data_IF_827938989571
#
_entry.id   IF_827938989571
#
_cell.length_a   1.000
_cell.length_b   1.000
_cell.length_c   1.000
_cell.angle_alpha   90.00
_cell.angle_beta   90.00
_cell.angle_gamma   90.00
#
_symmetry.space_group_name_H-M   'P 1'
#
loop_
_entity.id
_entity.type
_entity.pdbx_description
1 polymer ?
#
# COMPACT_ATOMS: atom_id res chain seq x y z
N UNK A 1 37.15 -20.67 -10.44
CA UNK A 1 36.04 -19.66 -10.48
C UNK A 1 35.84 -19.72 -11.70
N UNK A 2 34.63 -19.93 -12.28
CA UNK A 2 34.19 -19.94 -13.92
C UNK A 2 33.43 -18.78 -13.91
N UNK A 3 33.91 -18.13 -15.13
CA UNK A 3 32.98 -17.19 -15.95
C UNK A 3 31.63 -16.82 -15.37
N UNK A 4 31.25 -18.16 -15.13
CA UNK A 4 29.90 -18.42 -15.01
C UNK A 4 29.51 -18.12 -13.86
N UNK A 5 29.86 -18.97 -12.47
CA UNK A 5 29.48 -18.92 -11.40
C UNK A 5 30.01 -17.47 -10.81
N UNK A 6 31.02 -16.68 -11.56
CA UNK A 6 31.34 -14.90 -11.38
C UNK A 6 30.32 -14.10 -11.17
N UNK A 7 29.13 -14.27 -12.42
CA UNK A 7 28.41 -13.72 -12.90
C UNK A 7 26.97 -14.02 -11.69
N UNK A 8 27.06 -14.79 -11.73
CA UNK A 8 26.18 -15.79 -10.75
C UNK A 8 26.18 -15.04 -9.52
N UNK A 9 27.01 -14.83 -8.46
CA UNK A 9 27.29 -14.32 -7.16
C UNK A 9 27.04 -12.73 -7.60
N UNK A 10 27.42 -12.24 -8.75
CA UNK A 10 27.18 -10.90 -9.00
C UNK A 10 26.08 -10.21 -8.97
N UNK A 11 24.96 -11.14 -9.75
CA UNK A 11 23.69 -11.01 -9.69
C UNK A 11 23.11 -11.34 -8.77
N UNK A 12 22.72 -12.12 -7.39
CA UNK A 12 22.94 -12.41 -5.99
C UNK A 12 23.25 -11.23 -5.31
N UNK A 13 24.63 -10.93 -5.61
CA UNK A 13 24.79 -9.29 -5.01
C UNK A 13 23.64 -8.40 -5.22
N UNK A 14 23.10 -7.83 -6.58
CA UNK A 14 22.81 -7.22 -7.57
C UNK A 14 21.57 -7.15 -6.26
N UNK A 15 20.50 -8.94 -6.46
CA UNK A 15 19.91 -8.67 -6.03
C UNK A 15 19.41 -8.30 -4.53
N UNK A 16 20.57 -8.90 -3.51
CA UNK A 16 20.38 -8.35 -2.18
C UNK A 16 20.56 -6.67 -2.04
N UNK A 17 21.33 -6.31 -2.73
CA UNK A 17 21.00 -4.35 -2.91
C UNK A 17 19.86 -4.02 -3.30
N UNK A 18 19.21 -4.58 -3.82
CA UNK A 18 17.99 -4.35 -3.93
C UNK A 18 16.74 -4.53 -3.18
N UNK A 19 17.22 -5.90 -2.34
CA UNK A 19 16.57 -5.73 -0.96
C UNK A 19 16.91 -4.53 0.18
N UNK A 20 18.23 -4.44 -0.11
CA UNK A 20 18.91 -3.09 0.80
C UNK A 20 18.17 -2.23 0.36
N UNK A 21 17.62 -2.04 -1.17
CA UNK A 21 17.48 -0.34 -1.72
C UNK A 21 15.93 -0.28 -1.50
N UNK A 22 14.71 -1.74 -0.71
CA UNK A 22 13.32 -1.60 -0.86
C UNK A 22 13.07 -1.80 0.45
N UNK A 23 13.53 -2.29 1.59
CA UNK A 23 13.86 -3.03 2.94
C UNK A 23 14.80 -2.22 4.01
N UNK A 24 14.77 -0.81 3.96
CA UNK A 24 15.41 -0.03 4.89
C UNK A 24 15.08 0.23 6.17
N UNK A 25 14.16 -0.94 6.63
CA UNK A 25 13.47 -1.26 8.26
C UNK A 25 13.21 -2.56 8.51
N UNK A 26 14.40 -3.49 7.59
CA UNK A 26 14.08 -4.97 8.87
C UNK A 26 15.42 -5.12 9.68
N UNK A 27 16.00 -4.38 10.41
CA UNK A 27 17.37 -4.91 10.84
C UNK A 27 17.63 -6.40 11.24
N UNK A 28 16.17 -7.08 11.25
CA UNK A 28 17.07 -8.73 10.89
C UNK A 28 16.97 -8.82 9.64
N UNK A 29 15.65 -8.93 8.74
CA UNK A 29 15.60 -9.20 7.44
C UNK A 29 17.09 -8.39 6.54
N UNK A 30 17.25 -6.98 7.07
CA UNK A 30 18.72 -6.92 6.36
C UNK A 30 19.83 -7.06 6.88
N UNK A 31 20.08 -7.69 8.06
CA UNK A 31 21.23 -7.92 8.54
C UNK A 31 21.28 -8.97 8.31
N UNK A 32 20.16 -10.18 7.94
CA UNK A 32 20.22 -11.45 7.42
C UNK A 32 20.87 -11.09 5.87
N UNK A 33 20.35 -10.51 4.87
CA UNK A 33 20.96 -10.01 3.69
C UNK A 33 21.79 -9.57 3.50
N UNK A 34 22.79 -8.71 4.54
CA UNK A 34 23.97 -8.29 4.64
C UNK A 34 25.22 -8.86 5.41
N UNK A 35 24.29 -10.01 6.40
CA UNK A 35 24.96 -11.30 6.76
C UNK A 35 25.36 -12.37 5.56
N UNK A 36 24.24 -12.70 4.83
CA UNK A 36 24.72 -13.55 3.34
C UNK A 36 25.21 -12.92 2.39
N UNK A 37 25.19 -11.13 2.12
CA UNK A 37 26.02 -10.93 0.85
C UNK A 37 27.71 -10.76 1.43
N UNK A 38 27.60 -10.91 3.01
CA UNK A 38 29.31 -11.31 3.06
C UNK A 38 29.73 -12.74 3.32
N UNK A 39 29.07 -13.89 3.72
CA UNK A 39 29.01 -14.86 3.47
C UNK A 39 29.70 -15.44 1.46
N UNK A 40 28.96 -14.61 0.94
CA UNK A 40 29.25 -14.86 -0.67
C UNK A 40 30.35 -14.59 -0.97
N UNK A 41 31.32 -13.68 -0.35
CA UNK A 41 32.67 -13.70 -0.59
C UNK A 41 33.65 -15.20 -0.45
N UNK A 42 33.21 -16.00 0.35
CA UNK A 42 34.16 -17.48 0.50
C UNK A 42 33.47 -18.53 0.31
N UNK A 43 32.22 -18.29 -0.64
CA UNK A 43 31.57 -19.60 -1.11
C UNK A 43 31.95 -19.88 -2.44
N UNK A 44 32.18 -21.42 -2.68
CA UNK A 44 32.56 -21.57 -4.36
C UNK A 44 31.23 -22.65 -4.90
N UNK A 45 31.84 -22.83 -6.23
CA UNK A 45 30.28 -23.52 -7.05
C UNK A 45 29.68 -24.75 -6.59
N UNK A 46 30.16 -25.48 -5.72
CA UNK A 46 29.24 -26.36 -5.08
C UNK A 46 28.88 -26.10 -3.77
N UNK A 47 28.61 -25.01 -3.76
CA UNK A 47 27.47 -24.30 -2.72
C UNK A 47 26.35 -23.42 -2.85
N UNK A 48 26.29 -23.55 -4.81
CA UNK A 48 25.33 -23.05 -4.93
C UNK A 48 23.69 -23.69 -4.22
N UNK A 49 23.75 -25.07 -4.10
CA UNK A 49 22.80 -25.07 -3.45
C UNK A 49 22.08 -24.52 -1.94
N UNK A 50 23.32 -24.10 -1.54
CA UNK A 50 22.84 -23.33 -0.24
C UNK A 50 22.84 -21.91 -0.80
N UNK A 51 23.12 -21.31 -2.01
CA UNK A 51 22.96 -19.71 -1.93
C UNK A 51 21.24 -19.98 -2.26
N UNK A 52 21.19 -20.49 -2.80
CA UNK A 52 19.35 -20.88 -3.72
C UNK A 52 18.74 -20.87 -2.48
N UNK A 53 18.68 -21.84 -1.64
CA UNK A 53 18.28 -21.87 -0.21
C UNK A 53 18.18 -20.52 0.31
N UNK A 54 19.18 -19.94 0.37
CA UNK A 54 19.30 -18.55 1.43
C UNK A 54 18.57 -17.53 1.00
N UNK A 55 18.45 -17.68 -0.28
CA UNK A 55 18.18 -16.70 -1.44
C UNK A 55 15.94 -16.76 -0.86
N UNK A 56 15.77 -17.96 -1.29
CA UNK A 56 14.31 -18.66 -0.67
C UNK A 56 13.81 -18.17 0.03
N UNK A 57 14.61 -18.28 1.14
CA UNK A 57 14.45 -17.07 2.52
C UNK A 57 13.87 -16.27 2.94
N UNK A 58 14.79 -15.71 2.57
CA UNK A 58 14.96 -13.93 2.44
C UNK A 58 13.57 -13.36 2.11
N UNK A 59 13.89 -14.04 0.66
CA UNK A 59 12.43 -13.87 -0.13
C UNK A 59 11.29 -13.92 0.24
N UNK A 60 10.78 -15.31 0.89
CA UNK A 60 9.51 -15.76 1.70
C UNK A 60 9.34 -15.15 2.78
N UNK A 61 10.49 -14.53 3.61
CA UNK A 61 10.16 -13.67 4.86
C UNK A 61 9.79 -12.04 4.77
N UNK A 62 10.45 -11.80 3.33
CA UNK A 62 10.20 -10.15 3.11
C UNK A 62 8.41 -10.23 2.66
N UNK A 63 7.89 -10.88 1.70
CA UNK A 63 6.54 -11.59 1.20
C UNK A 63 5.47 -11.78 2.54
N UNK A 64 6.03 -12.63 3.49
CA UNK A 64 5.06 -12.59 4.69
C UNK A 64 4.87 -11.35 5.71
N UNK A 65 5.83 -10.62 5.40
CA UNK A 65 5.33 -9.07 6.47
C UNK A 65 5.14 -7.88 5.44
N UNK A 66 4.87 -8.17 4.25
CA UNK A 66 4.24 -6.75 3.41
C UNK A 66 2.54 -7.76 3.71
N UNK A 67 2.49 -8.97 3.24
CA UNK A 67 1.40 -10.06 3.63
C UNK A 67 0.61 -9.38 5.07
N UNK A 68 1.28 -9.44 5.93
CA UNK A 68 0.85 -8.98 6.82
C UNK A 68 0.55 -7.18 7.38
N UNK A 69 1.52 -6.66 6.92
CA UNK A 69 1.34 -4.87 6.62
C UNK A 69 -0.19 -4.81 5.84
N UNK A 70 0.16 -5.13 4.68
CA UNK A 70 -1.30 -5.27 3.79
C UNK A 70 -3.23 -5.54 4.43
N UNK A 71 -2.90 -6.71 5.45
CA UNK A 71 -4.11 -7.22 5.86
C UNK A 71 -3.96 -6.34 7.17
N UNK A 72 -3.08 -5.13 7.96
CA UNK A 72 -3.41 -4.85 8.93
C UNK A 72 -4.28 -3.55 8.42
N UNK A 73 -3.69 -2.87 7.52
CA UNK A 73 -4.31 -2.00 6.57
C UNK A 73 -5.57 -1.73 6.27
N UNK A 74 -5.97 -3.23 5.96
CA UNK A 74 -7.26 -3.52 5.40
C UNK A 74 -8.18 -3.45 6.75
N UNK A 75 -7.61 -4.12 7.72
CA UNK A 75 -8.58 -4.33 8.40
C UNK A 75 -8.77 -3.20 9.59
N UNK A 76 -8.20 -1.98 9.75
CA UNK A 76 -7.95 -0.86 9.84
C UNK A 76 -9.09 0.01 9.34
N UNK A 77 -9.54 -0.27 8.22
CA UNK A 77 -10.11 0.25 7.05
C UNK A 77 -11.58 0.16 7.37
N UNK A 78 -11.85 -1.23 7.65
CA UNK A 78 -13.06 -1.89 8.08
C UNK A 78 -13.30 -2.67 6.49
N UNK A 79 -12.11 -3.00 5.51
CA UNK A 79 -12.55 -4.03 4.56
C UNK A 79 -10.73 -4.97 4.71
N UNK A 80 -10.88 -5.27 3.38
CA UNK A 80 -9.49 -6.37 3.16
C UNK A 80 -8.38 -6.20 2.16
N UNK A 81 -7.57 -5.72 2.72
CA UNK A 81 -5.84 -5.18 1.72
C UNK A 81 -5.94 -6.71 1.06
N UNK A 82 -5.24 -6.09 -0.33
CA UNK A 82 -4.70 -6.88 -1.36
C UNK A 82 -3.59 -6.40 -1.76
N UNK A 83 -2.68 -6.92 -1.48
CA UNK A 83 -0.87 -6.83 -2.10
C UNK A 83 -1.36 -7.27 -3.78
N UNK A 84 -0.68 -6.47 -4.49
CA UNK A 84 -0.25 -6.85 -5.81
C UNK A 84 0.67 -6.20 -6.05
N UNK A 85 2.12 -6.51 -6.94
CA UNK A 85 3.44 -5.93 -7.12
C UNK A 85 3.72 -5.00 -6.26
N UNK A 86 3.71 -5.10 -5.17
CA UNK A 86 4.32 -4.07 -4.09
C UNK A 86 3.60 -2.61 -4.03
N UNK A 87 2.32 -2.76 -4.02
CA UNK A 87 1.15 -2.52 -3.79
C UNK A 87 0.04 -2.51 -3.44
N UNK A 88 0.25 -2.34 -2.14
CA UNK A 88 -1.30 -2.57 -1.08
C UNK A 88 -2.82 -1.95 -0.69
N UNK A 89 -3.61 -2.75 -1.83
CA UNK A 89 -4.80 -1.76 -2.14
C UNK A 89 -6.60 -1.97 -1.43
N UNK A 90 -6.75 -1.63 -0.57
CA UNK A 90 -8.05 -1.67 -0.20
C UNK A 90 -9.59 -1.22 -0.70
N UNK A 91 -10.60 -2.27 -1.27
CA UNK A 91 -11.54 -1.59 -1.87
C UNK A 91 -12.46 -1.52 -1.45
N UNK A 92 -13.55 -0.62 -1.09
CA UNK A 92 -14.05 -0.16 -0.20
C UNK A 92 -15.15 0.48 -1.31
N UNK A 93 -16.82 0.23 -1.05
CA UNK A 93 -17.91 1.02 -1.51
C UNK A 93 -18.75 2.47 -0.57
N UNK A 94 -19.48 3.18 -1.48
CA UNK A 94 -20.68 3.79 -0.24
C UNK A 94 -21.82 3.65 -0.49
N UNK A 95 -22.52 3.52 0.21
CA UNK A 95 -23.83 3.25 -0.33
C UNK A 95 -24.56 4.43 -0.66
N UNK A 96 -24.74 4.89 -1.80
CA UNK A 96 -25.76 5.88 -2.08
C UNK A 96 -27.22 5.17 -3.21
N UNK A 97 -28.24 6.08 -3.23
CA UNK A 97 -29.01 5.70 -4.87
C UNK A 97 -29.17 6.22 -5.50
N UNK A 98 -27.39 6.35 -6.24
CA UNK A 98 -26.84 6.96 -7.22
C UNK A 98 -27.80 6.87 -8.70
N UNK A 99 -28.11 7.18 -9.53
CA UNK A 99 -28.12 7.84 -10.90
C UNK A 99 -27.23 8.24 -12.02
N UNK A 100 -27.36 8.06 -12.92
CA UNK A 100 -26.33 8.70 -13.94
C UNK A 100 -27.45 8.27 -15.36
N UNK A 101 -27.56 9.27 -15.88
CA UNK A 101 -28.45 9.88 -16.86
C UNK A 101 -30.14 8.86 -16.79
N UNK A 102 -30.13 9.24 -15.59
CA UNK A 102 -31.82 7.80 -15.14
C UNK A 102 -31.44 6.75 -14.90
N UNK A 103 -30.24 6.02 -14.84
CA UNK A 103 -29.79 4.58 -14.79
C UNK A 103 -28.89 4.48 -13.25
N UNK A 104 -29.54 3.30 -12.53
CA UNK A 104 -28.90 3.34 -11.00
C UNK A 104 -27.55 2.61 -11.35
N UNK A 105 -26.45 3.41 -10.76
CA UNK A 105 -25.25 2.96 -10.98
C UNK A 105 -24.62 2.41 -9.27
N UNK A 106 -23.72 1.45 -9.27
CA UNK A 106 -23.02 1.20 -8.19
C UNK A 106 -21.73 1.12 -8.46
N UNK A 107 -20.74 1.35 -9.25
CA UNK A 107 -19.80 2.13 -9.80
C UNK A 107 -19.15 3.30 -9.18
N UNK A 108 -20.53 4.13 -9.36
CA UNK A 108 -19.85 5.90 -9.06
C UNK A 108 -19.55 6.10 -7.86
N UNK A 109 -19.43 4.97 -6.91
CA UNK A 109 -19.34 5.75 -5.59
C UNK A 109 -17.96 4.74 -4.81
N UNK A 110 -16.95 4.54 -4.97
CA UNK A 110 -15.67 3.92 -5.32
C UNK A 110 -15.20 4.66 -3.37
N UNK A 111 -14.62 3.71 -2.63
CA UNK A 111 -13.49 4.19 -1.72
C UNK A 111 -12.45 3.57 -1.83
N UNK A 112 -11.27 4.15 -2.46
CA UNK A 112 -9.88 3.34 -3.27
C UNK A 112 -9.24 3.96 -2.11
N UNK A 113 -8.17 2.73 -1.28
CA UNK A 113 -6.97 3.41 -0.79
C UNK A 113 -6.00 2.13 -0.86
N UNK A 114 -5.07 3.21 -0.92
CA UNK A 114 -3.83 2.17 -1.11
C UNK A 114 -2.39 3.02 -0.60
N UNK A 115 -1.30 2.09 -0.44
CA UNK A 115 0.07 2.40 0.22
C UNK A 115 0.85 1.87 -1.22
N UNK A 116 2.12 2.35 -1.24
CA UNK A 116 3.08 1.86 -1.91
C UNK A 116 4.37 2.14 -1.67
N UNK A 117 5.15 2.44 -2.50
CA UNK A 117 6.84 2.93 -2.20
C UNK A 117 7.11 2.76 -0.89
N UNK A 118 7.40 1.28 0.17
CA UNK A 118 7.16 1.46 1.32
C UNK A 118 9.33 1.72 1.74
N UNK A 119 9.04 2.89 2.02
CA UNK A 119 10.95 3.55 2.18
C UNK A 119 11.65 2.90 3.47
N UNK A 120 12.65 3.32 4.14
CA UNK A 120 13.33 2.80 5.25
C UNK A 120 12.59 3.01 6.53
N UNK A 121 12.05 4.23 6.55
CA UNK A 121 11.43 4.84 8.14
C UNK A 121 10.17 3.76 7.95
N UNK A 122 9.50 2.74 7.62
CA UNK A 122 8.52 2.41 6.90
C UNK A 122 7.26 3.54 6.56
N UNK A 123 7.46 3.99 6.54
CA UNK A 123 6.83 5.58 5.69
C UNK A 123 6.53 4.87 4.27
N UNK A 124 5.46 5.37 3.59
CA UNK A 124 4.55 4.81 1.95
C UNK A 124 3.90 6.37 1.54
N UNK A 125 3.91 6.28 0.23
CA UNK A 125 3.31 6.64 -0.33
C UNK A 125 1.72 6.24 -0.34
N UNK A 126 0.70 6.74 0.67
CA UNK A 126 -0.38 5.99 0.42
C UNK A 126 -1.32 7.56 0.15
N UNK A 127 -2.12 6.74 -0.84
CA UNK A 127 -3.51 7.33 -1.52
C UNK A 127 -4.54 7.05 -1.12
N UNK A 128 -5.73 7.94 -1.15
CA UNK A 128 -6.77 7.67 -1.07
C UNK A 128 -8.01 8.23 -2.17
N UNK A 129 -8.38 7.72 -2.62
CA UNK A 129 -10.13 8.51 -2.94
C UNK A 129 -11.19 7.94 -2.02
N UNK A 130 -12.17 9.16 -2.33
CA UNK A 130 -13.47 8.60 -1.65
C UNK A 130 -14.44 9.72 -2.22
N UNK A 131 -15.50 8.78 -2.95
CA UNK A 131 -16.64 9.16 -2.80
C UNK A 131 -17.89 9.61 -1.96
N UNK A 132 -18.08 11.34 -1.97
CA UNK A 132 -19.15 11.79 -0.84
C UNK A 132 -20.19 12.62 -1.48
N UNK A 133 -21.08 12.57 -1.12
CA UNK A 133 -22.49 13.68 -1.46
C UNK A 133 -21.55 14.93 -1.63
N UNK A 134 -22.32 16.26 -1.75
CA UNK A 134 -22.00 17.47 -1.85
C UNK A 134 -21.95 17.78 -0.63
N UNK A 135 -22.67 17.75 0.52
CA UNK A 135 -22.69 18.04 1.99
C UNK A 135 -21.87 17.48 2.71
N UNK A 136 -21.50 16.48 2.45
CA UNK A 136 -20.03 15.88 3.13
C UNK A 136 -18.51 16.81 3.11
N UNK A 137 -18.82 17.70 2.32
CA UNK A 137 -17.90 18.57 1.61
C UNK A 137 -17.10 19.22 2.67
N UNK A 138 -17.97 19.91 3.23
CA UNK A 138 -17.16 20.89 4.15
C UNK A 138 -16.49 19.74 5.58
N UNK A 139 -17.51 19.12 6.12
CA UNK A 139 -18.00 18.30 6.96
C UNK A 139 -16.11 17.24 7.32
N UNK A 140 -16.23 16.69 6.31
CA UNK A 140 -15.19 15.64 5.57
C UNK A 140 -13.47 16.35 5.45
N UNK A 141 -13.89 17.15 4.37
CA UNK A 141 -12.38 18.15 4.64
C UNK A 141 -12.05 18.27 5.94
N UNK A 142 -12.44 18.87 6.69
CA UNK A 142 -12.52 19.59 7.89
C UNK A 142 -11.32 18.37 9.37
N UNK A 143 -12.36 17.30 8.74
CA UNK A 143 -12.21 15.75 9.50
C UNK A 143 -10.46 15.38 9.05
N UNK A 144 -10.15 15.51 7.71
CA UNK A 144 -8.90 15.33 7.09
C UNK A 144 -7.51 16.15 7.47
N UNK A 145 -7.93 17.10 7.24
CA UNK A 145 -7.25 18.32 8.10
C UNK A 145 -7.11 18.20 9.78
N UNK A 146 -7.69 18.16 10.47
CA UNK A 146 -7.75 17.86 12.19
C UNK A 146 -6.76 16.32 11.84
N UNK A 147 -6.44 15.56 11.53
CA UNK A 147 -6.31 14.47 11.11
C UNK A 147 -4.72 14.89 10.26
N UNK A 148 -4.41 16.06 10.11
CA UNK A 148 -3.16 16.21 9.46
C UNK A 148 -3.11 15.46 7.52
N UNK A 149 -4.10 15.00 7.33
CA UNK A 149 -4.08 14.94 5.97
C UNK A 149 -4.44 15.42 4.87
N UNK A 150 -3.80 15.23 3.72
CA UNK A 150 -3.45 16.28 2.91
C UNK A 150 -4.74 15.93 1.63
N UNK A 151 -5.30 17.03 1.34
CA UNK A 151 -6.13 17.19 -0.03
C UNK A 151 -5.71 16.94 -1.30
N UNK A 152 -5.34 16.15 -2.01
CA UNK A 152 -4.79 16.49 -3.31
C UNK A 152 -5.60 16.76 -4.36
N UNK A 153 -7.23 16.86 -4.50
CA UNK A 153 -7.94 17.38 -4.97
C UNK A 153 -9.14 16.59 -4.98
N UNK A 154 -10.53 17.57 -5.05
CA UNK A 154 -11.87 17.74 -5.49
C UNK A 154 -12.48 18.12 -6.59
N UNK A 155 -12.97 16.81 -6.88
CA UNK A 155 -13.43 16.69 -8.51
C UNK A 155 -14.69 15.91 -8.63
N UNK A 156 -15.69 16.18 -9.56
CA UNK A 156 -16.54 14.97 -10.01
C UNK A 156 -16.42 14.73 -11.40
N UNK A 157 -16.45 13.68 -11.34
CA UNK A 157 -16.74 12.06 -12.31
C UNK A 157 -17.54 12.88 -13.53
N UNK A 158 -18.82 13.06 -12.92
CA UNK A 158 -20.14 12.58 -13.88
C UNK A 158 -21.33 13.92 -13.95
N UNK A 159 -21.47 13.58 -15.23
CA UNK A 159 -22.26 14.76 -15.65
C UNK A 159 -23.94 13.91 -15.12
N UNK A 160 -25.27 14.29 -15.10
CA UNK A 160 -26.16 14.30 -14.63
C UNK A 160 -26.44 12.68 -13.74
N UNK A 161 -25.27 12.95 -12.72
CA UNK A 161 -25.38 12.25 -11.56
C UNK A 161 -26.33 12.75 -10.18
N UNK A 162 -27.26 11.51 -9.70
CA UNK A 162 -28.03 12.58 -8.76
C UNK A 162 -28.13 10.77 -7.57
N UNK A 163 -27.49 11.26 -6.50
CA UNK A 163 -27.23 12.61 -5.93
C UNK A 163 -25.88 13.54 -6.50
N UNK A 164 -25.66 14.65 -6.29
CA UNK A 164 -24.23 15.20 -7.04
C UNK A 164 -23.07 14.39 -5.88
N UNK A 165 -22.03 13.32 -6.46
CA UNK A 165 -21.14 13.09 -5.98
C UNK A 165 -20.37 13.70 -6.27
N UNK A 166 -18.89 14.09 -5.11
CA UNK A 166 -17.51 15.05 -5.22
C UNK A 166 -16.82 13.65 -5.12
N UNK A 167 -15.42 13.68 -5.38
CA UNK A 167 -14.54 12.51 -5.32
C UNK A 167 -13.24 13.59 -4.77
N UNK A 168 -12.74 13.20 -3.24
CA UNK A 168 -11.69 13.47 -2.88
C UNK A 168 -10.61 12.86 -3.05
N UNK A 169 -9.57 13.65 -3.38
CA UNK A 169 -8.31 12.47 -3.31
C UNK A 169 -7.14 13.04 -2.25
N UNK A 170 -6.62 11.81 -1.52
CA UNK A 170 -6.16 12.33 -0.33
C UNK A 170 -4.62 12.13 -0.72
N UNK A 171 -3.53 12.48 -0.31
CA UNK A 171 -2.33 11.92 -0.06
C UNK A 171 -1.85 12.30 1.22
N UNK A 172 -0.62 11.24 1.35
CA UNK A 172 0.27 10.87 2.52
C UNK A 172 1.54 10.78 2.56
N UNK A 173 2.25 11.02 3.02
CA UNK A 173 3.99 9.89 3.39
C UNK A 173 3.92 9.68 5.04
N UNK A 174 3.34 8.83 5.78
CA UNK A 174 3.69 8.22 6.67
C UNK A 174 4.01 6.64 7.11
N UNK A 175 3.40 5.99 8.02
CA UNK A 175 3.32 4.69 8.40
C UNK A 175 2.10 4.06 7.78
N UNK A 176 1.91 3.22 7.02
CA UNK A 176 0.29 2.84 6.85
C UNK A 176 -0.45 2.42 7.31
N UNK A 177 -0.44 1.97 8.36
CA UNK A 177 -1.22 1.69 9.44
C UNK A 177 -2.02 2.88 10.19
N UNK A 178 -0.84 4.19 10.18
CA UNK A 178 -0.96 5.05 11.07
C UNK A 178 -1.75 6.16 9.86
N UNK A 179 -1.56 6.51 8.30
CA UNK A 179 -2.20 6.18 7.66
C UNK A 179 -3.89 6.12 7.60
N UNK A 180 -3.80 4.49 7.91
CA UNK A 180 -5.60 4.09 8.17
C UNK A 180 -6.24 4.49 8.82
N UNK A 181 -5.52 4.41 10.02
CA UNK A 181 -6.30 4.96 11.41
C UNK A 181 -6.58 6.47 11.04
N UNK A 182 -5.71 7.33 11.01
CA UNK A 182 -6.24 8.68 10.37
C UNK A 182 -7.49 8.85 9.47
N UNK A 183 -7.46 7.88 8.64
CA UNK A 183 -8.23 8.31 7.31
C UNK A 183 -9.83 7.33 7.81
N UNK A 184 -9.55 6.92 8.93
CA UNK A 184 -11.04 5.62 9.47
C UNK A 184 -11.62 6.89 10.64
N UNK A 185 -10.61 7.65 11.10
CA UNK A 185 -10.89 8.67 11.86
C UNK A 185 -11.75 9.65 11.07
N UNK A 186 -11.13 10.05 9.61
CA UNK A 186 -11.67 10.96 9.35
C UNK A 186 -13.02 10.57 8.37
N UNK A 187 -13.15 9.35 8.30
CA UNK A 187 -14.40 8.68 7.79
C UNK A 187 -15.70 8.71 8.76
N UNK A 188 -15.53 9.25 10.28
CA UNK A 188 -16.94 9.08 11.00
C UNK A 188 -17.49 10.36 11.22
N UNK A 189 -16.71 11.19 10.15
CA UNK A 189 -17.66 12.66 9.49
C UNK A 189 -18.51 12.42 8.53
N UNK A 190 -17.96 10.98 7.98
CA UNK A 190 -19.64 11.08 6.76
C UNK A 190 -20.55 10.41 7.22
N UNK A 191 -21.84 10.58 6.89
CA UNK A 191 -22.90 10.48 7.45
C UNK A 191 -23.24 8.32 7.35
N UNK A 192 -22.54 7.89 6.47
CA UNK A 192 -22.28 6.45 6.61
C UNK A 192 -21.34 6.17 6.65
N UNK A 193 -20.51 4.99 7.44
CA UNK A 193 -18.60 4.48 6.85
C UNK A 193 -18.73 3.71 5.61
N UNK A 194 -17.91 4.07 4.84
CA UNK A 194 -17.65 3.25 3.70
C UNK A 194 -17.26 1.82 4.08
N UNK A 195 -17.80 0.40 3.07
CA UNK A 195 -18.34 -0.64 3.87
C UNK A 195 -17.19 -1.06 3.03
N UNK A 196 -16.90 -2.55 2.97
CA UNK A 196 -16.17 -3.81 1.95
C UNK A 196 -16.85 -3.87 0.67
N UNK A 197 -16.36 -3.83 -0.47
CA UNK A 197 -16.94 -4.04 -1.45
C UNK A 197 -17.10 -5.48 -1.76
#
# INVERSE_FOLDING_TARGET
>A
MTDAWQQYVNDVRTWLNQIQSHSETDSALEKEAMNFKAELRDLEENDEHYIQKRMEDIYNNLHVREDRRCKAYGETLGGTGRDADGVCTVELKRHFNTTIDGKRSRSATPVGVTFESVDEKGQALNLAEVAIVQSEVGPFLRALARQGLTVSALHNHWINIDPFIMYVHIQDVSEPVKFAEKLHEAFKSLNRMPVQK
#
